data_IF_225969091637
#
_entry.id   IF_225969091637
#
_cell.length_a   1.000
_cell.length_b   1.000
_cell.length_c   1.000
_cell.angle_alpha   90.00
_cell.angle_beta   90.00
_cell.angle_gamma   90.00
#
_symmetry.space_group_name_H-M   'P 1'
#
loop_
_entity.id
_entity.type
_entity.pdbx_description
1 polymer ?
#
# COMPACT_ATOMS: atom_id res chain seq x y z
N UNK A 1 33.74 31.71 32.03
CA UNK A 1 33.33 30.01 31.52
C UNK A 1 31.93 30.31 31.89
N UNK A 2 30.79 30.17 30.70
CA UNK A 2 29.32 30.33 30.69
C UNK A 2 28.86 29.09 29.44
N UNK A 3 28.60 28.11 30.61
CA UNK A 3 28.10 26.83 29.47
C UNK A 3 26.73 27.16 28.38
N UNK A 4 27.29 26.48 27.15
CA UNK A 4 26.22 26.82 26.54
C UNK A 4 25.37 25.63 26.65
N UNK A 5 24.40 25.36 27.17
CA UNK A 5 23.53 24.58 26.72
C UNK A 5 22.94 23.90 25.74
N UNK A 6 23.02 23.19 25.11
CA UNK A 6 22.21 22.61 23.95
C UNK A 6 21.21 22.13 23.53
N UNK A 7 20.04 22.26 23.82
CA UNK A 7 18.69 21.48 24.04
C UNK A 7 18.48 21.00 22.46
N UNK A 8 18.88 19.79 22.55
CA UNK A 8 18.38 18.64 21.71
C UNK A 8 17.26 17.97 21.03
N UNK A 9 16.55 18.89 20.63
CA UNK A 9 15.00 18.58 19.97
C UNK A 9 15.21 17.35 19.29
N UNK A 10 14.66 15.82 19.65
CA UNK A 10 14.43 14.68 18.79
C UNK A 10 13.23 14.92 18.23
N UNK A 11 12.74 15.31 17.10
CA UNK A 11 11.87 15.11 16.23
C UNK A 11 11.56 13.77 16.06
N UNK A 12 10.87 13.04 16.83
CA UNK A 12 10.33 11.69 16.52
C UNK A 12 9.39 11.38 15.41
N UNK A 13 9.82 11.25 14.28
CA UNK A 13 9.27 10.89 13.21
C UNK A 13 7.94 10.01 13.51
N UNK A 14 6.73 10.42 12.99
CA UNK A 14 5.30 9.73 13.38
C UNK A 14 5.50 8.12 12.88
N UNK A 15 5.57 7.38 13.58
CA UNK A 15 5.94 5.66 12.99
C UNK A 15 4.73 5.38 11.76
N UNK A 16 3.86 5.74 12.31
CA UNK A 16 2.60 6.06 11.21
C UNK A 16 3.09 6.38 9.48
N UNK A 17 3.58 7.33 9.98
CA UNK A 17 4.05 7.69 8.54
C UNK A 17 5.08 7.00 7.60
N UNK A 18 5.98 6.39 8.62
CA UNK A 18 6.83 5.56 7.82
C UNK A 18 6.10 4.41 6.50
N UNK A 19 5.13 3.89 7.76
CA UNK A 19 4.69 2.81 6.85
C UNK A 19 3.72 3.06 5.72
N UNK A 20 3.19 4.03 5.61
CA UNK A 20 1.95 4.71 4.64
C UNK A 20 2.86 5.49 3.98
N UNK A 21 4.73 5.81 3.71
CA UNK A 21 5.57 6.20 2.88
C UNK A 21 6.02 5.17 1.79
N UNK A 22 5.99 3.94 2.76
CA UNK A 22 6.30 3.22 1.89
C UNK A 22 5.68 2.48 1.07
N UNK A 23 4.72 2.18 1.65
CA UNK A 23 2.68 2.27 0.60
C UNK A 23 3.27 2.98 -0.90
N UNK A 24 3.25 3.88 -0.23
CA UNK A 24 3.25 5.52 -1.34
C UNK A 24 4.41 4.86 -2.94
N UNK A 25 5.82 5.14 -1.97
CA UNK A 25 6.48 4.29 -2.60
C UNK A 25 6.56 3.57 -3.54
N UNK A 26 5.89 2.40 -3.06
CA UNK A 26 6.09 0.77 -3.56
C UNK A 26 4.95 1.19 -4.61
N UNK A 27 3.54 2.09 -4.77
CA UNK A 27 2.69 2.19 -5.94
C UNK A 27 2.85 2.84 -6.81
N UNK A 28 3.94 3.91 -6.67
CA UNK A 28 4.92 4.97 -7.61
C UNK A 28 5.74 4.05 -8.20
N UNK A 29 6.43 3.72 -7.50
CA UNK A 29 7.78 2.85 -8.45
C UNK A 29 7.26 1.85 -9.45
N UNK A 30 6.23 0.94 -8.44
CA UNK A 30 5.52 -0.25 -9.50
C UNK A 30 5.04 -0.02 -10.59
N UNK A 31 4.45 1.34 -10.56
CA UNK A 31 3.89 1.72 -11.57
C UNK A 31 4.82 1.91 -13.26
N UNK A 32 5.84 2.59 -12.49
CA UNK A 32 7.09 3.36 -13.15
C UNK A 32 7.58 2.10 -13.86
N UNK A 33 7.93 0.91 -12.87
CA UNK A 33 8.83 -0.40 -13.16
C UNK A 33 8.00 -0.91 -14.45
N UNK A 34 6.52 -1.15 -14.28
CA UNK A 34 5.57 -1.75 -15.02
C UNK A 34 5.12 -1.42 -16.47
N UNK A 35 6.20 0.07 -16.26
CA UNK A 35 5.92 0.81 -17.77
C UNK A 35 8.17 0.31 -18.66
N UNK A 36 8.71 -0.06 -17.77
CA UNK A 36 9.96 -0.35 -18.25
C UNK A 36 10.91 -0.13 -17.89
N UNK A 37 11.05 0.64 -17.03
CA UNK A 37 11.99 1.26 -16.15
C UNK A 37 13.06 0.91 -15.25
N UNK A 38 14.48 0.59 -16.03
CA UNK A 38 15.69 0.59 -15.04
C UNK A 38 16.27 1.02 -13.99
N UNK A 39 15.88 0.59 -12.40
CA UNK A 39 16.08 1.31 -10.88
C UNK A 39 17.37 1.30 -10.69
N UNK A 40 18.12 2.49 -10.29
CA UNK A 40 19.83 2.39 -10.19
C UNK A 40 19.71 2.76 -9.14
N UNK A 41 18.65 2.63 -7.63
CA UNK A 41 19.04 3.05 -6.66
C UNK A 41 19.24 1.29 -6.26
N UNK A 42 19.92 1.01 -4.55
CA UNK A 42 19.57 -0.47 -4.15
C UNK A 42 18.27 -1.12 -4.07
N UNK A 43 17.60 0.12 -3.38
CA UNK A 43 16.00 -0.43 -3.27
C UNK A 43 15.13 -0.77 -3.99
N UNK A 44 15.22 0.10 -5.65
CA UNK A 44 14.51 0.06 -6.57
C UNK A 44 14.98 -1.06 -6.95
N UNK A 45 16.07 -1.65 -7.33
CA UNK A 45 16.94 -3.04 -7.54
C UNK A 45 16.13 -4.26 -6.97
N UNK A 46 16.13 -4.19 -5.43
CA UNK A 46 16.11 -4.82 -4.46
C UNK A 46 14.39 -5.44 -4.49
N UNK A 47 13.92 -4.30 -4.89
CA UNK A 47 12.38 -4.47 -5.16
C UNK A 47 11.86 -5.20 -6.46
N UNK A 48 12.40 -4.24 -7.46
CA UNK A 48 11.99 -4.68 -8.95
C UNK A 48 12.83 -5.77 -9.78
N UNK A 49 14.33 -5.87 -9.16
CA UNK A 49 14.75 -6.64 -9.86
C UNK A 49 15.07 -6.43 -11.51
N UNK A 50 15.03 -5.70 -11.88
CA UNK A 50 15.27 -4.65 -13.26
C UNK A 50 15.26 -5.82 -14.27
N UNK A 51 14.74 -6.95 -14.14
CA UNK A 51 15.21 -7.96 -15.40
C UNK A 51 14.16 -7.93 -16.47
N UNK A 52 13.05 -7.25 -16.50
CA UNK A 52 12.56 -6.90 -17.36
C UNK A 52 12.23 -5.72 -18.10
N UNK A 53 12.84 -4.65 -17.70
CA UNK A 53 12.73 -3.03 -17.79
C UNK A 53 13.76 -2.91 -19.24
N UNK A 54 13.73 -2.10 -19.70
CA UNK A 54 13.80 -1.46 -21.13
C UNK A 54 15.07 -0.12 -20.96
N UNK A 55 14.71 0.50 -20.12
CA UNK A 55 15.96 1.89 -20.28
C UNK A 55 15.03 2.95 -18.71
N UNK A 56 16.60 4.05 -18.73
CA UNK A 56 16.24 4.69 -17.73
C UNK A 56 15.34 5.79 -18.21
N UNK A 57 14.24 5.62 -19.34
CA UNK A 57 13.01 6.74 -19.91
C UNK A 57 11.96 5.86 -20.44
N UNK A 58 10.91 6.18 -19.83
CA UNK A 58 9.85 5.08 -20.23
C UNK A 58 8.80 6.45 -20.21
N UNK A 59 7.83 6.24 -21.18
CA UNK A 59 6.55 6.72 -20.93
C UNK A 59 5.32 6.32 -20.70
N UNK A 60 4.80 6.94 -19.60
CA UNK A 60 3.52 6.28 -19.02
C UNK A 60 2.13 6.34 -19.88
N UNK A 61 1.21 5.84 -19.75
CA UNK A 61 -0.20 5.93 -20.42
C UNK A 61 -0.75 6.69 -19.72
N UNK A 62 -1.45 7.81 -20.12
CA UNK A 62 -2.33 9.08 -19.52
C UNK A 62 -2.71 8.31 -17.83
N UNK A 63 -3.24 7.10 -17.57
CA UNK A 63 -4.26 6.97 -16.69
C UNK A 63 -3.23 6.61 -15.44
N UNK A 64 -2.18 6.01 -15.88
CA UNK A 64 -0.67 5.79 -14.86
C UNK A 64 0.21 6.70 -14.84
N UNK A 65 -0.05 7.96 -15.50
CA UNK A 65 0.39 9.48 -15.36
C UNK A 65 -0.54 10.15 -14.15
N UNK A 66 -1.79 10.08 -13.88
CA UNK A 66 -2.49 10.72 -13.07
C UNK A 66 -2.53 9.73 -11.56
N UNK A 67 -2.56 8.39 -12.07
CA UNK A 67 -2.09 7.20 -10.76
C UNK A 67 -1.06 7.90 -10.01
N UNK A 68 0.67 8.03 -10.59
CA UNK A 68 1.60 8.78 -10.52
C UNK A 68 1.69 10.05 -9.84
N UNK A 69 0.69 11.31 -10.62
CA UNK A 69 0.48 12.48 -10.06
C UNK A 69 -0.09 12.20 -8.44
N UNK A 70 -1.27 11.79 -8.39
CA UNK A 70 -2.17 11.38 -7.34
C UNK A 70 -1.06 10.59 -6.12
N UNK A 71 -0.32 10.16 -6.34
CA UNK A 71 0.35 9.12 -5.59
C UNK A 71 1.72 10.02 -4.80
N UNK A 72 2.23 10.95 -6.01
CA UNK A 72 3.14 12.56 -5.22
C UNK A 72 2.82 13.14 -4.48
N UNK A 73 1.37 13.40 -5.09
CA UNK A 73 0.17 14.63 -4.11
C UNK A 73 0.07 13.63 -1.94
N UNK A 74 0.04 12.20 -2.66
CA UNK A 74 -0.13 11.97 -0.88
C UNK A 74 1.28 11.55 -0.30
N UNK A 75 2.75 11.48 -1.24
CA UNK A 75 3.52 11.29 -0.49
C UNK A 75 4.31 13.21 -0.26
N UNK A 76 3.98 14.24 -0.93
CA UNK A 76 3.80 15.24 -0.36
C UNK A 76 3.08 15.61 1.22
N UNK A 77 1.86 15.42 1.13
CA UNK A 77 1.06 15.31 2.20
C UNK A 77 1.72 14.81 3.37
N UNK A 78 2.05 13.90 3.54
CA UNK A 78 2.85 12.28 4.35
C UNK A 78 3.96 13.03 4.53
N UNK A 79 4.68 14.14 3.75
CA UNK A 79 5.67 14.18 4.21
C UNK A 79 7.26 13.52 3.72
N UNK A 80 6.70 12.43 2.79
CA UNK A 80 7.56 11.08 3.18
C UNK A 80 8.78 11.50 2.13
N UNK A 81 9.88 10.55 2.84
CA UNK A 81 11.54 10.33 2.58
C UNK A 81 11.81 8.95 2.92
N UNK A 82 11.50 8.20 1.76
CA UNK A 82 12.24 6.94 1.85
C UNK A 82 13.38 6.59 1.90
N UNK A 83 14.30 5.96 2.56
CA UNK A 83 15.54 5.29 2.25
C UNK A 83 15.57 4.86 1.18
N UNK A 84 16.10 5.50 -0.64
CA UNK A 84 16.23 4.83 -1.50
C UNK A 84 17.36 4.09 -1.72
N UNK A 85 19.04 3.95 -0.47
CA UNK A 85 20.14 3.44 -0.52
C UNK A 85 19.97 2.04 0.08
N UNK A 86 18.83 1.75 1.04
CA UNK A 86 18.30 0.42 2.21
C UNK A 86 18.18 -0.85 0.98
N UNK A 87 18.35 -1.98 0.70
CA UNK A 87 17.99 -3.23 -0.16
C UNK A 87 16.52 -3.74 0.39
N UNK A 88 15.73 -3.40 1.31
CA UNK A 88 14.24 -3.58 1.90
C UNK A 88 13.43 -2.19 1.80
N UNK A 89 12.13 -3.24 1.98
CA UNK A 89 10.93 -1.96 1.68
C UNK A 89 10.48 -2.69 2.94
N UNK A 90 9.76 -1.71 4.19
CA UNK A 90 9.40 -1.86 5.29
C UNK A 90 7.60 -1.99 4.78
N UNK A 91 7.19 -3.26 4.50
CA UNK A 91 5.96 -3.76 3.88
C UNK A 91 5.40 -5.25 4.29
N UNK A 92 4.30 -5.43 5.27
CA UNK A 92 4.19 -6.54 5.13
C UNK A 92 3.53 -7.09 4.44
N UNK A 93 2.80 -6.18 3.22
CA UNK A 93 1.74 -7.21 2.27
C UNK A 93 2.44 -6.86 1.19
N UNK A 94 3.77 -7.27 0.68
CA UNK A 94 4.44 -6.61 -0.26
C UNK A 94 4.54 -8.22 -1.26
N UNK A 95 3.79 -9.30 -0.41
CA UNK A 95 3.75 -10.31 -1.31
C UNK A 95 2.49 -10.47 -2.29
N UNK A 96 1.57 -9.44 -1.72
CA UNK A 96 0.52 -9.45 -2.39
C UNK A 96 0.03 -8.32 -3.35
N UNK A 97 0.98 -6.78 -3.10
CA UNK A 97 0.75 -6.27 -3.89
C UNK A 97 1.65 -6.69 -5.40
N UNK A 98 2.67 -7.55 -5.60
CA UNK A 98 2.92 -8.08 -6.67
C UNK A 98 2.14 -8.86 -7.39
N UNK A 99 0.97 -9.30 -6.45
CA UNK A 99 -0.08 -9.81 -8.08
C UNK A 99 -1.35 -9.16 -7.76
N UNK A 100 -0.96 -8.04 -7.96
CA UNK A 100 -1.70 -6.77 -7.96
C UNK A 100 -2.10 -6.49 -9.74
N UNK A 101 -3.15 -6.37 -10.39
CA UNK A 101 -3.59 -5.42 -11.58
C UNK A 101 -3.77 -4.37 -11.68
N UNK A 102 -4.36 -3.67 -10.17
CA UNK A 102 -4.55 -2.43 -9.88
C UNK A 102 -3.72 -2.36 -8.74
N UNK A 103 -3.25 -0.92 -8.72
CA UNK A 103 -2.61 -0.35 -7.62
C UNK A 103 -3.26 0.32 -6.70
N UNK A 104 -3.73 0.12 -5.43
CA UNK A 104 -3.83 1.19 -4.64
C UNK A 104 -3.56 1.88 -4.12
N UNK A 105 -3.92 3.09 -3.67
CA UNK A 105 -3.18 4.28 -3.26
C UNK A 105 -3.44 4.28 -1.76
N UNK A 106 -2.53 4.71 -0.52
CA UNK A 106 -2.62 4.99 0.76
C UNK A 106 -3.74 6.27 0.81
N UNK A 107 -4.86 6.10 1.95
CA UNK A 107 -5.59 6.98 2.29
C UNK A 107 -4.89 7.68 3.52
N UNK A 108 -5.31 8.67 3.98
CA UNK A 108 -5.03 9.60 5.45
C UNK A 108 -5.67 8.73 6.24
N UNK A 109 -6.55 8.48 5.82
CA UNK A 109 -7.56 7.49 7.05
C UNK A 109 -7.19 6.22 7.13
N UNK A 110 -7.33 5.37 7.98
CA UNK A 110 -7.30 3.98 8.44
C UNK A 110 -8.70 3.44 9.68
N UNK A 111 -8.91 2.15 9.26
CA UNK A 111 -10.37 1.88 9.97
C UNK A 111 -10.05 0.46 9.71
N UNK A 112 -10.34 -0.46 11.01
CA UNK A 112 -10.88 -2.09 10.31
C UNK A 112 -11.66 -2.55 11.32
N UNK A 113 -12.00 -3.22 10.35
CA UNK A 113 -13.18 -4.89 10.67
C UNK A 113 -12.72 -4.94 11.66
N UNK A 114 -13.09 -5.53 12.98
CA UNK A 114 -12.32 -6.28 13.63
C UNK A 114 -13.81 -7.75 14.34
N UNK A 115 -13.08 -8.59 13.32
CA UNK A 115 -13.73 -9.86 13.45
C UNK A 115 -14.69 -10.21 12.78
N UNK A 116 -14.63 -10.28 11.25
CA UNK A 116 -15.66 -10.18 10.32
C UNK A 116 -16.74 -11.34 10.81
N UNK A 117 -17.65 -11.31 10.48
CA UNK A 117 -19.26 -11.73 10.80
C UNK A 117 -19.62 -11.79 9.10
N UNK A 118 -19.26 -11.25 7.90
CA UNK A 118 -19.43 -12.01 7.18
C UNK A 118 -19.38 -13.26 6.56
N UNK A 119 -20.00 -13.72 5.14
CA UNK A 119 -19.49 -15.10 4.26
C UNK A 119 -18.11 -14.78 3.69
N UNK A 120 -17.65 -15.94 3.77
CA UNK A 120 -16.12 -15.82 3.07
C UNK A 120 -16.04 -15.11 1.70
N UNK A 121 -15.34 -13.88 1.79
CA UNK A 121 -15.33 -12.61 0.47
C UNK A 121 -14.49 -12.80 -0.45
N UNK A 122 -14.41 -13.35 -1.39
CA UNK A 122 -13.41 -13.40 -2.54
C UNK A 122 -12.40 -11.88 -2.95
N UNK A 123 -10.90 -11.97 -2.60
CA UNK A 123 -10.58 -10.60 -2.84
C UNK A 123 -9.17 -10.25 -4.50
N UNK A 124 -9.39 -9.74 -5.34
CA UNK A 124 -8.95 -9.21 -6.31
C UNK A 124 -8.30 -8.85 -7.04
N UNK A 125 -6.77 -9.27 -8.00
CA UNK A 125 -5.97 -8.48 -8.37
C UNK A 125 -6.49 -7.34 -8.44
N UNK A 126 -7.30 -6.65 -9.06
CA UNK A 126 -8.18 -5.56 -9.73
C UNK A 126 -9.84 -4.73 -9.11
N UNK A 127 -10.08 -3.95 -9.24
CA UNK A 127 -11.03 -3.23 -8.97
C UNK A 127 -12.29 -3.21 -9.94
N UNK A 128 -12.26 -5.05 -10.59
CA UNK A 128 -13.10 -5.13 -11.43
C UNK A 128 -13.33 -6.64 -11.69
N UNK A 129 -14.65 -6.98 -11.98
CA UNK A 129 -15.42 -8.44 -11.40
C UNK A 129 -14.79 -9.93 -12.16
N UNK A 130 -14.08 -9.53 -13.48
CA UNK A 130 -12.85 -10.51 -13.91
C UNK A 130 -11.71 -10.60 -13.47
N UNK A 131 -11.24 -10.12 -12.74
CA UNK A 131 -9.80 -10.08 -12.20
C UNK A 131 -9.26 -10.88 -11.41
N UNK A 132 -8.53 -11.83 -11.08
CA UNK A 132 -8.45 -13.44 -10.69
C UNK A 132 -8.41 -13.02 -9.20
N UNK A 133 -8.50 -14.26 -8.52
CA UNK A 133 -9.31 -14.09 -7.07
C UNK A 133 -7.47 -14.52 -6.48
N UNK A 134 -6.72 -13.20 -5.66
CA UNK A 134 -5.41 -13.28 -4.95
C UNK A 134 -5.75 -13.72 -3.72
N UNK A 135 -6.54 -13.64 -2.82
CA UNK A 135 -7.14 -13.78 -1.40
C UNK A 135 -8.37 -14.02 -0.89
N UNK A 136 -8.80 -13.98 0.46
CA UNK A 136 -10.13 -13.85 0.83
C UNK A 136 -10.11 -13.29 1.93
N UNK A 137 -11.29 -12.66 2.25
CA UNK A 137 -11.51 -12.61 3.88
C UNK A 137 -12.29 -13.63 4.60
N UNK A 138 -12.10 -14.65 5.72
CA UNK A 138 -12.46 -15.43 6.52
C UNK A 138 -13.71 -14.77 7.48
N UNK A 139 -14.70 -15.33 7.89
CA UNK A 139 -14.99 -15.07 9.63
C UNK A 139 -14.19 -15.34 10.53
N UNK A 140 -14.09 -14.09 10.76
CA UNK A 140 -13.27 -13.97 12.30
C UNK A 140 -11.70 -13.27 11.47
N UNK A 141 -11.40 -12.89 10.71
CA UNK A 141 -10.52 -11.72 10.60
C UNK A 141 -10.71 -10.68 10.60
N UNK A 142 -9.42 -9.82 10.84
CA UNK A 142 -10.22 -8.30 11.18
C UNK A 142 -9.37 -7.94 9.71
N UNK A 143 -10.29 -6.79 9.02
CA UNK A 143 -9.91 -6.62 7.76
C UNK A 143 -9.54 -5.09 8.09
N UNK A 144 -8.92 -4.34 7.18
CA UNK A 144 -8.18 -3.32 7.30
C UNK A 144 -8.67 -2.78 6.14
N UNK A 145 -8.76 -1.43 6.46
CA UNK A 145 -9.15 0.09 5.23
C UNK A 145 -8.33 1.02 5.55
N UNK A 146 -7.36 1.38 4.47
CA UNK A 146 -6.48 2.34 4.28
C UNK A 146 -6.26 2.56 2.82
N UNK A 147 -6.78 2.74 2.29
CA UNK A 147 -7.17 3.13 0.83
C UNK A 147 -7.44 3.62 0.28
N UNK A 148 -7.36 4.67 -1.18
CA UNK A 148 -8.48 5.33 -1.00
C UNK A 148 -9.64 4.49 -2.12
N UNK A 149 -10.90 4.00 -1.84
CA UNK A 149 -11.44 3.78 -2.67
C UNK A 149 -11.97 3.56 -4.02
N UNK A 150 -12.01 3.06 -5.03
CA UNK A 150 -12.53 2.83 -6.38
C UNK A 150 -13.82 3.13 -6.81
N UNK A 151 -14.94 3.82 -6.45
CA UNK A 151 -16.34 3.12 -6.84
C UNK A 151 -16.68 2.25 -5.58
N UNK A 152 -17.03 1.14 -5.53
CA UNK A 152 -17.38 0.19 -5.23
C UNK A 152 -16.36 -0.66 -4.71
N UNK A 153 -15.24 -0.43 -5.03
CA UNK A 153 -13.91 -1.37 -5.13
C UNK A 153 -12.94 -0.85 -3.86
N UNK A 154 -12.52 -1.25 -2.29
CA UNK A 154 -11.62 -1.08 -1.77
C UNK A 154 -10.36 -2.32 -1.61
N UNK A 155 -9.41 -1.94 -1.51
CA UNK A 155 -8.16 -2.29 -1.38
C UNK A 155 -8.15 -2.73 0.40
N UNK A 156 -8.08 -4.07 0.94
CA UNK A 156 -8.76 -4.78 2.09
C UNK A 156 -6.79 -5.78 2.19
N UNK A 157 -6.31 -5.63 3.18
CA UNK A 157 -5.87 -6.61 4.04
C UNK A 157 -6.43 -7.23 5.13
N UNK A 158 -5.95 -8.42 5.65
CA UNK A 158 -6.38 -9.70 6.40
C UNK A 158 -5.74 -9.74 7.33
N UNK A 159 -6.05 -9.91 8.80
CA UNK A 159 -5.18 -10.35 9.70
C UNK A 159 -5.75 -10.84 10.90
N UNK A 160 -5.06 -11.82 11.63
CA UNK A 160 -5.74 -12.00 12.88
C UNK A 160 -5.41 -11.01 14.07
N UNK A 161 -5.64 -11.28 15.33
CA UNK A 161 -5.52 -10.15 16.30
C UNK A 161 -3.73 -9.72 16.12
N UNK A 162 -2.90 -10.46 15.93
CA UNK A 162 -1.52 -9.86 15.77
C UNK A 162 -1.06 -9.20 14.69
N UNK A 163 -2.45 -8.79 14.13
CA UNK A 163 -2.15 -7.56 12.76
C UNK A 163 -0.97 -8.15 12.07
N UNK A 164 -0.82 -9.52 11.82
CA UNK A 164 -0.08 -9.76 11.00
C UNK A 164 -0.83 -10.04 9.45
N UNK A 165 -0.21 -9.63 8.50
CA UNK A 165 -0.94 -9.65 7.30
C UNK A 165 -1.09 -11.28 6.90
N UNK A 166 -2.31 -11.37 6.54
CA UNK A 166 -2.51 -13.03 6.20
C UNK A 166 -3.16 -12.99 4.48
N UNK A 167 -3.46 -12.02 4.27
CA UNK A 167 -4.26 -12.02 2.56
C UNK A 167 -4.91 -10.31 2.54
N UNK A 168 -5.11 -10.15 0.95
CA UNK A 168 -5.26 -9.03 0.67
C UNK A 168 -5.76 -9.08 -0.98
N UNK A 169 -6.33 -7.82 -1.19
CA UNK A 169 -6.79 -7.30 -2.46
C UNK A 169 -7.70 -6.70 -2.21
N UNK A 170 -8.48 -6.34 -3.73
CA UNK A 170 -9.92 -5.43 -4.51
C UNK A 170 -11.03 -6.20 -3.69
N UNK A 171 -11.43 -6.09 -2.79
CA UNK A 171 -12.86 -6.49 -2.44
C UNK A 171 -14.31 -5.29 -2.92
N UNK A 172 -14.88 -5.63 -3.24
CA UNK A 172 -16.27 -5.14 -4.31
C UNK A 172 -17.33 -4.85 -2.95
N UNK A 173 -17.52 -3.78 -2.24
CA UNK A 173 -18.34 -3.62 -1.00
C UNK A 173 -20.11 -3.58 -1.56
N UNK A 174 -19.75 -3.60 -2.90
CA UNK A 174 -21.61 -3.49 -3.17
C UNK A 174 -21.94 -4.90 -2.79
N UNK A 175 -21.29 -5.96 -2.82
CA UNK A 175 -22.07 -7.46 -2.78
C UNK A 175 -22.56 -7.97 -1.66
N UNK A 176 -22.01 -7.09 -0.38
CA UNK A 176 -22.51 -7.48 1.23
C UNK A 176 -22.65 -6.35 1.67
N UNK A 177 -22.79 -6.66 3.07
CA UNK A 177 -23.88 -5.15 3.92
C UNK A 177 -22.52 -5.84 5.39
N UNK A 178 -21.29 -5.17 5.46
CA UNK A 178 -20.39 -5.48 6.06
C UNK A 178 -21.03 -5.48 7.28
N UNK A 179 -20.33 -6.73 8.10
CA UNK A 179 -20.53 -7.03 9.53
C UNK A 179 -19.19 -7.23 10.42
N UNK A 180 -19.40 -6.71 11.39
CA UNK A 180 -17.96 -7.14 12.71
C UNK A 180 -18.89 -7.00 13.48
N UNK A 181 -17.31 -7.83 14.36
CA UNK A 181 -17.62 -7.85 15.92
C UNK A 181 -17.41 -6.24 16.36
N UNK A 182 -16.73 -5.48 16.27
CA UNK A 182 -16.09 -4.35 16.44
C UNK A 182 -15.73 -3.61 15.33
N UNK A 183 -14.94 -2.26 15.71
CA UNK A 183 -14.43 -1.22 14.91
C UNK A 183 -13.45 -0.94 15.08
N UNK A 184 -12.45 -0.44 14.68
CA UNK A 184 -11.34 0.69 15.07
C UNK A 184 -11.00 1.53 14.30
N UNK A 185 -10.55 2.39 14.46
CA UNK A 185 -10.71 4.05 13.72
C UNK A 185 -10.07 5.40 14.56
#
# INVERSE_FOLDING_TARGET
MKSLTAVFSLLAAPALASDACHDLWFTRNAVIDRAGYCFGSPLGQAVFNNGDCTGKSVSLPPQSERLVAEVKQMEARFGCRVNNKQTHLDMDDLFLRYQLWDLPVRDEFESACLGWLGPVMGLRAGHRPDAPLVGQIDPGDYVNYSHIPVGSWTYVTTSGPDWQVTSGGWLDTSLFQEQCQDYAG
#
